data_IF_035515539516
#
_entry.id   IF_035515539516
#
_cell.length_a   1.000
_cell.length_b   1.000
_cell.length_c   1.000
_cell.angle_alpha   90.00
_cell.angle_beta   90.00
_cell.angle_gamma   90.00
#
_symmetry.space_group_name_H-M   'P 1'
#
loop_
_entity.id
_entity.type
_entity.pdbx_description
1 polymer ?
#
# COMPACT_ATOMS: atom_id res chain seq x y z
N UNK A 1 -8.23 14.42 9.51
CA UNK A 1 -7.54 13.00 10.09
C UNK A 1 -7.67 12.43 8.89
N UNK A 2 -6.57 11.35 8.66
CA UNK A 2 -6.95 10.38 7.60
C UNK A 2 -7.42 9.08 8.15
N UNK A 3 -8.16 8.34 7.11
CA UNK A 3 -9.16 7.29 7.22
C UNK A 3 -8.16 6.32 7.79
N UNK A 4 -7.00 5.93 6.63
CA UNK A 4 -6.18 5.02 6.33
C UNK A 4 -4.54 4.94 6.74
N UNK A 5 -4.21 6.15 6.60
CA UNK A 5 -2.86 6.39 6.79
C UNK A 5 -2.57 7.11 8.26
N UNK A 6 -1.54 7.27 8.85
CA UNK A 6 -1.14 7.80 9.86
C UNK A 6 0.39 9.00 9.93
N UNK A 7 -0.31 9.79 10.09
CA UNK A 7 1.01 10.96 9.46
C UNK A 7 2.31 11.06 10.50
N UNK A 8 1.84 10.52 12.08
CA UNK A 8 2.57 10.65 12.79
C UNK A 8 3.50 9.12 12.67
N UNK A 9 3.21 8.09 11.93
CA UNK A 9 3.78 6.74 11.44
C UNK A 9 4.78 7.37 10.12
N UNK A 10 4.94 8.28 9.57
CA UNK A 10 5.48 8.40 8.16
C UNK A 10 6.95 9.32 9.19
N UNK A 11 6.49 10.39 10.09
CA UNK A 11 7.24 10.75 10.48
C UNK A 11 8.25 9.91 11.70
N UNK A 12 8.33 9.17 11.94
CA UNK A 12 8.72 8.22 12.99
C UNK A 12 9.41 7.74 12.42
N UNK A 13 9.08 7.17 10.93
CA UNK A 13 9.71 5.98 9.63
C UNK A 13 10.68 6.75 9.20
N UNK A 14 10.38 8.10 8.46
CA UNK A 14 11.39 8.73 7.65
C UNK A 14 12.40 9.92 7.86
N UNK A 15 11.68 10.19 9.54
CA UNK A 15 12.06 11.80 10.37
C UNK A 15 10.96 12.42 10.14
N UNK A 16 11.09 13.00 10.79
CA UNK A 16 10.29 14.81 10.64
C UNK A 16 10.80 15.87 10.09
N UNK A 17 12.34 15.91 10.46
CA UNK A 17 12.76 17.20 10.09
C UNK A 17 13.86 17.17 8.34
N UNK A 18 13.55 15.89 7.75
CA UNK A 18 13.79 15.67 6.31
C UNK A 18 12.34 15.13 5.61
N UNK A 19 11.85 16.64 5.14
CA UNK A 19 10.93 16.73 3.91
C UNK A 19 11.46 16.21 2.36
N UNK A 20 12.49 16.29 2.15
CA UNK A 20 12.93 15.79 0.96
C UNK A 20 12.58 14.16 1.03
N UNK A 21 13.61 13.45 1.70
CA UNK A 21 13.25 12.27 2.17
C UNK A 21 12.03 11.94 2.13
N UNK A 22 10.83 12.50 3.49
CA UNK A 22 9.60 11.81 3.09
C UNK A 22 9.13 12.07 1.83
N UNK A 23 9.27 13.17 1.06
CA UNK A 23 8.12 13.09 -0.74
C UNK A 23 8.77 11.99 -1.48
N UNK A 24 10.20 11.82 -1.31
CA UNK A 24 11.21 10.53 -2.15
C UNK A 24 10.04 9.36 -1.83
N UNK A 25 10.19 9.33 -0.39
CA UNK A 25 9.48 7.42 -0.17
C UNK A 25 8.00 7.48 -0.30
N UNK A 26 7.53 8.66 -0.11
CA UNK A 26 5.87 8.32 -0.33
C UNK A 26 6.13 8.57 -2.29
N UNK A 27 6.38 9.14 -2.43
CA UNK A 27 6.14 9.11 -4.21
C UNK A 27 6.80 7.51 -4.98
N UNK A 28 8.05 7.16 -4.48
CA UNK A 28 7.94 5.83 -4.50
C UNK A 28 7.09 4.87 -4.17
N UNK A 29 6.35 4.73 -3.01
CA UNK A 29 4.53 4.04 -2.62
C UNK A 29 4.23 4.10 -2.92
N UNK A 30 4.18 5.21 -3.77
CA UNK A 30 2.78 5.57 -4.99
C UNK A 30 3.24 5.30 -6.48
N UNK A 31 4.06 5.48 -7.20
CA UNK A 31 4.68 4.69 -8.22
C UNK A 31 4.93 3.45 -8.21
N UNK A 32 5.36 2.58 -7.33
CA UNK A 32 5.62 1.38 -7.14
C UNK A 32 4.38 0.58 -6.58
N UNK A 33 4.57 0.56 -4.78
CA UNK A 33 3.92 -0.50 -4.47
C UNK A 33 2.33 -0.45 -4.29
N UNK A 34 1.46 0.93 -4.58
CA UNK A 34 0.20 1.27 -5.00
C UNK A 34 0.17 0.79 -6.83
N UNK A 35 0.49 1.28 -7.58
CA UNK A 35 0.77 0.86 -8.88
C UNK A 35 0.45 -0.53 -8.69
N UNK A 36 1.95 -1.53 -8.58
CA UNK A 36 1.80 -2.76 -8.52
C UNK A 36 0.67 -3.67 -8.18
N UNK A 37 0.11 -3.31 -7.09
CA UNK A 37 -0.91 -3.40 -6.39
C UNK A 37 -2.30 -3.56 -7.29
N UNK A 38 -2.79 -2.31 -7.79
CA UNK A 38 -3.54 -2.04 -8.88
C UNK A 38 -3.82 -3.48 -9.90
N UNK A 39 -2.44 -3.42 -10.41
CA UNK A 39 -2.32 -4.50 -11.57
C UNK A 39 -2.33 -5.83 -11.00
N UNK A 40 -2.88 -6.47 -10.03
CA UNK A 40 -2.77 -7.67 -9.91
C UNK A 40 -4.22 -8.72 -10.41
N UNK A 41 -5.02 -7.29 -10.86
CA UNK A 41 -6.50 -8.58 -11.43
C UNK A 41 -6.10 -9.36 -12.86
N UNK A 42 -4.94 -8.76 -13.68
CA UNK A 42 -4.50 -9.52 -14.76
C UNK A 42 -4.21 -10.92 -13.98
N UNK A 43 -3.12 -10.66 -12.77
CA UNK A 43 -2.39 -12.18 -12.50
C UNK A 43 -3.63 -12.87 -11.55
N UNK A 44 -4.39 -12.53 -10.97
CA UNK A 44 -5.33 -12.72 -10.77
C UNK A 44 -6.01 -14.14 -12.24
N UNK A 45 -6.31 -13.53 -12.81
CA UNK A 45 -6.95 -13.68 -14.24
C UNK A 45 -6.08 -14.91 -14.73
N UNK A 46 -4.63 -14.90 -14.52
CA UNK A 46 -3.87 -15.83 -15.09
C UNK A 46 -3.89 -16.95 -14.27
N UNK A 47 -3.91 -16.83 -13.10
CA UNK A 47 -3.45 -18.01 -12.16
C UNK A 47 -2.64 -17.38 -11.85
N UNK A 48 -1.54 -16.37 -11.99
CA UNK A 48 0.11 -16.42 -11.61
C UNK A 48 -0.17 -15.44 -10.37
N UNK A 49 -0.34 -16.51 -9.18
CA UNK A 49 -0.38 -16.68 -7.33
C UNK A 49 1.18 -16.43 -7.21
N UNK A 50 2.00 -16.71 -8.27
CA UNK A 50 3.43 -16.76 -7.61
C UNK A 50 3.87 -15.28 -7.73
N UNK A 51 3.43 -14.59 -8.97
CA UNK A 51 3.25 -12.95 -8.97
C UNK A 51 2.59 -12.16 -8.23
N UNK A 52 0.93 -12.61 -7.32
CA UNK A 52 0.60 -12.19 -6.32
C UNK A 52 1.34 -12.08 -5.46
N UNK A 53 1.65 -13.24 -5.18
CA UNK A 53 2.32 -13.35 -3.38
C UNK A 53 3.64 -12.57 -3.44
N UNK A 54 4.25 -12.41 -4.71
CA UNK A 54 5.90 -11.57 -4.66
C UNK A 54 4.78 -9.82 -4.36
N UNK A 55 4.21 -9.76 -5.27
CA UNK A 55 3.84 -7.89 -5.14
C UNK A 55 2.90 -7.55 -4.04
N UNK A 56 2.13 -8.47 -3.20
CA UNK A 56 1.68 -8.47 -1.64
C UNK A 56 2.89 -8.05 -0.84
N UNK A 57 3.67 -9.23 -0.64
CA UNK A 57 4.72 -9.00 -0.25
C UNK A 57 5.69 -7.61 0.16
N UNK A 58 6.02 -7.33 -0.93
CA UNK A 58 6.77 -5.91 -1.07
C UNK A 58 6.14 -5.39 -0.91
N UNK A 59 4.54 -5.19 -0.97
CA UNK A 59 4.11 -3.89 -0.39
C UNK A 59 4.00 -3.82 1.09
N UNK A 60 4.10 -4.70 1.73
CA UNK A 60 3.97 -5.09 3.03
C UNK A 60 4.46 -3.92 4.28
N UNK A 61 5.81 -3.67 3.69
CA UNK A 61 6.43 -2.98 4.27
C UNK A 61 6.79 -1.34 4.09
N UNK A 62 5.57 -0.76 3.12
CA UNK A 62 5.12 0.22 2.70
C UNK A 62 3.98 0.65 3.17
N UNK A 63 3.40 -0.34 3.68
CA UNK A 63 2.35 0.00 4.27
C UNK A 63 2.22 0.02 5.56
N UNK A 64 3.66 -0.64 5.87
CA UNK A 64 3.77 -0.07 7.83
C UNK A 64 4.01 1.17 7.56
N UNK A 65 4.55 1.29 7.01
CA UNK A 65 5.82 2.88 6.73
C UNK A 65 4.94 4.27 7.07
N UNK A 66 3.64 3.86 6.06
CA UNK A 66 2.40 4.94 6.09
C UNK A 66 1.34 4.93 7.46
N UNK A 67 1.51 3.65 8.33
CA UNK A 67 0.70 3.40 9.55
C UNK A 67 -0.84 2.82 8.44
N UNK A 68 -0.89 2.24 7.23
CA UNK A 68 -1.79 1.82 6.56
C UNK A 68 -1.95 0.46 7.16
N UNK A 69 -2.23 -0.12 8.57
CA UNK A 69 -2.18 -1.43 9.05
C UNK A 69 -3.36 -2.38 8.67
N UNK A 70 -4.18 -1.96 8.30
CA UNK A 70 -5.18 -2.73 7.64
C UNK A 70 -5.40 -3.09 7.15
N UNK A 71 -4.87 -2.33 5.35
CA UNK A 71 -4.37 -2.73 4.31
C UNK A 71 -3.12 -3.88 4.32
N UNK A 72 -2.11 -3.50 5.61
CA UNK A 72 -1.64 -4.54 4.92
C UNK A 72 -1.80 -5.87 5.80
N UNK A 73 -2.75 -6.28 6.97
CA UNK A 73 -3.18 -6.75 7.11
C UNK A 73 -4.01 -7.88 5.93
N UNK A 74 -4.77 -7.00 4.97
CA UNK A 74 -5.24 -7.29 4.04
C UNK A 74 -4.38 -8.21 2.51
N UNK A 75 -2.98 -7.54 2.79
CA UNK A 75 -2.09 -7.92 1.98
C UNK A 75 -1.43 -9.41 2.81
N UNK A 76 -1.31 -9.33 4.04
CA UNK A 76 -1.15 -11.11 4.76
C UNK A 76 -1.99 -12.05 4.64
N UNK A 77 -3.26 -11.85 4.71
CA UNK A 77 -4.43 -12.24 4.31
C UNK A 77 -4.64 -13.02 2.87
N UNK A 78 -4.17 -12.00 1.86
CA UNK A 78 -3.98 -12.47 0.47
C UNK A 78 -3.15 -13.51 0.36
N UNK A 79 -1.71 -13.47 1.10
CA UNK A 79 -1.06 -14.20 0.80
C UNK A 79 -0.64 -15.72 1.68
N UNK A 80 -1.85 -15.27 2.73
CA UNK A 80 -2.15 -16.82 2.87
C UNK A 80 -3.48 -17.73 2.41
N UNK A 81 -3.95 -17.21 1.49
CA UNK A 81 -4.88 -17.86 1.10
C UNK A 81 -4.97 -17.39 -0.89
N UNK A 82 -4.25 -17.88 -1.50
CA UNK A 82 -4.04 -16.84 -3.08
C UNK A 82 -5.21 -16.89 -4.16
N UNK A 83 -5.58 -18.50 -3.93
CA UNK A 83 -6.88 -19.03 -4.57
C UNK A 83 -7.89 -18.82 -4.54
N UNK A 84 -8.16 -18.73 -3.19
CA UNK A 84 -9.30 -17.29 -2.88
C UNK A 84 -9.77 -16.23 -2.50
N UNK A 85 -8.35 -15.41 -2.32
CA UNK A 85 -8.46 -14.08 -1.62
C UNK A 85 -8.95 -12.88 -3.34
N UNK A 86 -9.70 -13.46 -3.97
CA UNK A 86 -10.10 -12.34 -4.67
C UNK A 86 -11.07 -11.40 -4.38
N UNK A 87 -11.94 -11.82 -3.50
CA UNK A 87 -12.64 -10.67 -2.97
C UNK A 87 -12.36 -10.05 -1.93
N UNK A 88 -11.10 -10.19 -0.92
CA UNK A 88 -10.32 -9.51 -0.40
C UNK A 88 -9.24 -8.52 -1.09
N UNK A 89 -8.95 -8.54 -2.41
CA UNK A 89 -8.26 -8.12 -3.64
C UNK A 89 -9.26 -7.02 -3.97
N UNK A 90 -10.36 -7.68 -4.00
CA UNK A 90 -11.54 -6.51 -4.80
C UNK A 90 -11.86 -4.91 -3.48
N UNK A 91 -11.76 -5.83 -2.28
CA UNK A 91 -12.14 -4.61 -1.38
C UNK A 91 -10.47 -3.85 -1.13
N UNK A 92 -9.54 -4.38 -0.93
CA UNK A 92 -8.15 -3.70 -1.19
C UNK A 92 -7.91 -2.65 -2.16
N UNK A 93 -8.44 -2.86 -3.44
CA UNK A 93 -8.23 -1.74 -4.30
C UNK A 93 -8.82 -0.57 -4.23
N UNK A 94 -10.22 -0.75 -3.07
CA UNK A 94 -10.77 0.57 -2.78
C UNK A 94 -9.87 1.37 -1.64
N UNK A 95 -9.47 0.53 -1.03
CA UNK A 95 -8.28 1.14 0.33
C UNK A 95 -7.15 1.77 -0.33
N UNK A 96 -6.43 1.08 -1.82
CA UNK A 96 -5.73 1.67 -2.05
C UNK A 96 -5.96 2.85 -2.68
N UNK A 97 -7.24 3.58 -3.34
CA UNK A 97 -7.46 4.59 -4.10
C UNK A 97 -7.76 5.47 -3.40
N UNK A 98 -8.42 5.55 -1.75
CA UNK A 98 -7.96 5.79 -0.56
C UNK A 98 -6.84 6.64 -0.14
N UNK A 99 -5.69 5.52 0.38
CA UNK A 99 -4.37 5.65 0.43
C UNK A 99 -4.02 6.69 -0.16
N UNK A 100 -3.83 6.43 -1.61
CA UNK A 100 -3.45 7.36 -2.83
C UNK A 100 -4.13 8.77 -2.69
N UNK A 101 -5.12 9.06 -2.23
CA UNK A 101 -5.78 10.57 -2.16
C UNK A 101 -4.84 10.83 -1.04
N UNK A 102 -5.06 10.47 0.20
CA UNK A 102 -4.46 10.16 1.66
C UNK A 102 -3.16 10.74 1.55
N UNK A 103 -1.89 10.37 0.66
CA UNK A 103 -0.63 10.42 0.55
C UNK A 103 -0.54 11.34 -0.04
N UNK A 104 -1.38 12.08 -1.53
CA UNK A 104 -1.11 13.44 -1.81
C UNK A 104 -1.65 14.60 -1.13
N UNK A 105 -2.50 14.37 -0.64
CA UNK A 105 -3.42 15.35 0.46
C UNK A 105 -2.02 15.37 1.73
N UNK A 106 -1.46 14.50 2.05
CA UNK A 106 -0.13 14.62 2.69
C UNK A 106 0.95 15.63 2.67
N UNK A 107 1.53 15.16 1.14
CA UNK A 107 2.75 15.91 0.70
C UNK A 107 2.30 17.51 0.10
N UNK A 108 0.81 17.58 -0.03
CA UNK A 108 0.41 18.79 -0.67
C UNK A 108 0.60 19.64 1.05
N UNK A 109 0.24 19.24 2.08
CA UNK A 109 0.23 19.56 3.54
C UNK A 109 1.50 19.81 4.28
N UNK A 110 2.43 19.19 3.52
CA UNK A 110 3.71 18.81 4.31
C UNK A 110 4.98 19.70 4.05
#
# INVERSE_FOLDING_TARGET
>A
MYELINAQTIFQYFGDDDKEMIREMIQIILDTNLHDLKQLDVHYSEKDFVTVKKKCHKAKPSMSYIGAIDTRKMLEAIEADLENSYPIYETLISNIEIIEKELNDFLEKL
#
